data_IF_728273827438
#
_entry.id   IF_728273827438
#
_cell.length_a   1.000
_cell.length_b   1.000
_cell.length_c   1.000
_cell.angle_alpha   90.00
_cell.angle_beta   90.00
_cell.angle_gamma   90.00
#
_symmetry.space_group_name_H-M   'P 1'
#
loop_
_entity.id
_entity.type
_entity.pdbx_description
1 polymer ?
#
# COMPACT_ATOMS: atom_id res chain seq x y z
N UNK A 1 2.68 -7.58 -12.74
CA UNK A 1 1.65 -8.06 -12.01
C UNK A 1 0.67 -6.45 -11.65
N UNK A 2 -0.59 -6.94 -11.24
CA UNK A 2 -1.64 -6.34 -10.66
C UNK A 2 -1.30 -6.89 -8.93
N UNK A 3 -1.75 -5.07 -8.54
CA UNK A 3 -2.06 -5.11 -6.86
C UNK A 3 -2.75 -3.88 -6.75
N UNK A 4 -2.74 -3.53 -5.52
CA UNK A 4 -3.94 -2.82 -4.69
C UNK A 4 -2.86 -2.19 -4.05
N UNK A 5 -3.34 -0.71 -4.36
CA UNK A 5 -3.11 0.40 -3.19
C UNK A 5 -3.97 0.97 -2.06
N UNK A 6 -3.89 1.14 -1.57
CA UNK A 6 -4.87 1.85 -0.33
C UNK A 6 -4.52 2.99 0.10
N UNK A 7 -5.72 3.90 0.47
CA UNK A 7 -5.34 5.27 0.69
C UNK A 7 -6.80 5.71 1.29
N UNK A 8 -6.78 7.02 2.33
CA UNK A 8 -7.45 7.65 2.67
C UNK A 8 -8.26 8.95 1.76
N UNK A 9 -9.95 8.52 1.68
CA UNK A 9 -10.54 9.65 0.65
C UNK A 9 -10.18 11.40 0.67
N UNK A 10 -9.54 11.45 1.74
CA UNK A 10 -8.74 13.17 2.20
C UNK A 10 -7.56 13.19 0.93
N UNK A 11 -6.96 12.21 0.76
CA UNK A 11 -5.50 11.95 0.04
C UNK A 11 -5.99 12.17 -1.77
N UNK A 12 -7.30 11.13 -1.74
CA UNK A 12 -7.93 11.47 -3.36
C UNK A 12 -7.31 12.58 -3.96
N UNK A 13 -8.16 13.57 -3.83
CA UNK A 13 -7.65 15.22 -5.02
C UNK A 13 -6.36 14.93 -4.82
N UNK A 14 -5.35 14.95 -3.99
CA UNK A 14 -4.33 15.39 -4.76
C UNK A 14 -3.20 14.54 -4.83
N UNK A 15 -3.59 13.03 -4.77
CA UNK A 15 -2.89 12.04 -5.80
C UNK A 15 -3.78 12.04 -7.37
N UNK A 16 -5.08 12.51 -7.60
CA UNK A 16 -5.53 12.81 -9.07
C UNK A 16 -4.95 13.98 -9.60
N UNK A 17 -4.46 14.79 -8.43
CA UNK A 17 -3.90 16.12 -9.79
C UNK A 17 -2.81 16.00 -9.63
N UNK A 18 -1.87 15.20 -8.77
CA UNK A 18 -0.26 14.60 -9.06
C UNK A 18 -0.33 14.03 -10.42
N UNK A 19 -1.08 13.03 -10.48
CA UNK A 19 -1.34 11.89 -11.68
C UNK A 19 -0.59 11.03 -11.50
N UNK A 20 -0.13 10.88 -10.26
CA UNK A 20 0.69 9.52 -9.62
C UNK A 20 0.49 9.61 -7.95
N UNK A 21 0.42 7.97 -7.93
CA UNK A 21 0.76 7.61 -6.12
C UNK A 21 1.99 7.72 -6.27
N UNK A 22 2.53 8.49 -4.73
CA UNK A 22 3.87 8.58 -4.31
C UNK A 22 3.66 8.01 -3.21
N UNK A 23 5.44 7.81 -2.57
CA UNK A 23 5.36 7.04 -1.36
C UNK A 23 5.29 8.11 -0.52
N UNK A 24 4.52 7.44 0.44
CA UNK A 24 4.04 8.47 1.57
C UNK A 24 4.62 7.94 2.91
N UNK A 25 5.61 7.38 3.22
CA UNK A 25 6.56 6.83 4.02
C UNK A 25 7.54 6.77 3.52
N UNK A 26 8.66 7.32 4.20
CA UNK A 26 10.20 7.48 4.32
C UNK A 26 10.46 7.56 5.88
N UNK A 27 11.46 6.44 6.06
CA UNK A 27 12.53 6.77 7.50
C UNK A 27 14.01 7.22 6.64
N UNK A 28 14.54 8.02 7.72
CA UNK A 28 15.67 8.61 7.29
C UNK A 28 16.56 8.64 5.88
N UNK A 29 16.88 7.29 5.68
CA UNK A 29 17.64 6.58 4.83
C UNK A 29 16.95 5.43 3.62
N UNK A 30 15.69 5.35 4.89
CA UNK A 30 14.94 4.49 3.77
C UNK A 30 14.18 4.90 2.30
N UNK A 31 14.68 4.14 1.11
CA UNK A 31 14.48 4.45 -0.11
C UNK A 31 12.66 5.02 0.06
N UNK A 32 12.29 5.98 -1.00
CA UNK A 32 10.94 5.92 -0.75
C UNK A 32 10.18 4.84 -1.74
N UNK A 33 9.01 4.41 -0.99
CA UNK A 33 8.17 3.25 -2.02
C UNK A 33 7.11 3.35 -1.51
N UNK A 34 6.02 3.26 -2.66
CA UNK A 34 4.72 3.03 -2.76
C UNK A 34 4.33 1.52 -2.44
N UNK A 35 3.63 1.46 -1.04
CA UNK A 35 3.12 0.29 -0.59
C UNK A 35 1.95 -0.28 -1.45
N UNK A 36 2.05 -1.45 -1.64
CA UNK A 36 0.95 -2.47 -2.16
C UNK A 36 0.78 -3.43 -1.79
N UNK A 37 -0.59 -4.04 -2.36
CA UNK A 37 -0.99 -5.70 -1.40
C UNK A 37 -1.17 -6.16 -3.10
N UNK A 38 -1.17 -7.77 -2.58
CA UNK A 38 -1.90 -8.32 -3.36
C UNK A 38 -3.96 -8.71 -3.34
N UNK A 39 -3.99 -8.83 -1.88
CA UNK A 39 -5.92 -8.97 -1.91
C UNK A 39 -5.70 -7.32 -1.91
N UNK A 40 -7.43 -7.83 -2.40
CA UNK A 40 -8.43 -5.88 -3.30
C UNK A 40 -9.04 -6.39 -1.16
N UNK A 41 -9.21 -6.92 -0.60
CA UNK A 41 -9.73 -7.07 0.97
C UNK A 41 -8.82 -5.89 1.96
N UNK A 42 -9.40 -4.72 1.88
CA UNK A 42 -9.01 -3.90 3.38
C UNK A 42 -8.41 -5.00 4.48
N UNK A 43 -8.99 -6.32 4.99
CA UNK A 43 -8.96 -6.73 6.18
C UNK A 43 -7.29 -7.38 5.60
N UNK A 44 -6.77 -7.73 4.38
CA UNK A 44 -5.65 -7.94 4.25
C UNK A 44 -4.25 -7.28 4.75
N UNK A 45 -4.53 -5.66 5.25
CA UNK A 45 -4.02 -5.00 5.94
C UNK A 45 -3.74 -4.60 7.29
N UNK A 46 -2.80 -4.11 7.72
CA UNK A 46 -2.34 -3.70 8.88
C UNK A 46 -3.49 -3.79 9.58
N UNK A 47 -3.83 -3.84 11.13
CA UNK A 47 -5.49 -3.52 11.55
C UNK A 47 -5.32 -1.83 11.49
N UNK A 48 -4.45 -0.81 11.70
CA UNK A 48 -4.23 -0.12 11.39
C UNK A 48 -4.64 1.10 10.37
N UNK A 49 -4.38 0.34 9.50
CA UNK A 49 -4.68 0.50 8.16
C UNK A 49 -5.91 -0.08 7.24
N UNK A 50 -7.12 -0.95 8.33
CA UNK A 50 -7.88 -1.32 7.51
C UNK A 50 -9.58 0.09 7.54
N UNK A 51 -9.01 1.08 7.37
CA UNK A 51 -9.83 2.26 7.86
C UNK A 51 -9.86 2.87 6.39
N UNK A 52 -8.55 2.45 5.71
CA UNK A 52 -8.56 2.88 3.98
C UNK A 52 -9.97 2.81 3.40
N UNK A 53 -10.37 3.76 2.47
CA UNK A 53 -12.05 3.41 2.12
C UNK A 53 -11.63 3.49 0.39
N UNK A 54 -10.00 4.17 -0.04
CA UNK A 54 -10.05 4.37 -1.84
C UNK A 54 -8.87 3.26 -1.77
N UNK A 55 -9.16 2.44 -2.72
CA UNK A 55 -8.87 1.40 -3.00
C UNK A 55 -7.89 1.48 -4.92
N UNK A 56 -7.14 1.21 -5.32
CA UNK A 56 -6.30 1.76 -6.40
C UNK A 56 -5.92 0.13 -7.17
N UNK A 57 -6.20 -0.38 -8.12
CA UNK A 57 -5.76 -1.25 -8.39
C UNK A 57 -4.88 -0.42 -9.79
N UNK A 58 -3.23 -1.01 -9.72
CA UNK A 58 -2.49 -0.97 -10.64
C UNK A 58 -1.89 -1.91 -11.59
N UNK A 59 -1.37 -1.97 -12.41
CA UNK A 59 -0.62 -3.06 -13.20
C UNK A 59 1.26 -2.31 -13.68
N UNK A 60 1.88 -2.90 -12.17
CA UNK A 60 3.14 -2.59 -12.09
C UNK A 60 3.63 -3.69 -13.23
N UNK A 61 5.09 -3.20 -13.84
CA UNK A 61 6.13 -4.22 -14.15
C UNK A 61 6.67 -5.24 -13.58
N UNK A 62 7.06 -6.74 -13.26
CA UNK A 62 7.02 -7.75 -12.46
C UNK A 62 8.94 -7.22 -12.07
N UNK A 63 9.53 -6.57 -12.86
CA UNK A 63 10.72 -6.92 -12.69
C UNK A 63 11.32 -5.37 -11.50
N UNK A 64 10.15 -4.15 -11.37
CA UNK A 64 9.89 -3.28 -10.72
C UNK A 64 9.28 -3.59 -9.44
N UNK A 65 8.32 -4.42 -9.05
CA UNK A 65 7.83 -5.15 -7.99
C UNK A 65 8.78 -5.90 -6.76
N UNK A 66 8.48 -5.42 -5.25
CA UNK A 66 9.56 -6.42 -4.35
C UNK A 66 8.60 -7.08 -3.61
N UNK A 67 8.55 -7.78 -3.26
CA UNK A 67 8.24 -8.75 -2.44
C UNK A 67 8.69 -8.40 -1.10
N UNK A 68 7.65 -7.55 0.24
CA UNK A 68 8.33 -6.98 0.78
C UNK A 68 9.20 -8.32 1.96
N UNK A 69 9.20 -9.36 2.52
CA UNK A 69 9.96 -10.21 3.46
C UNK A 69 10.92 -10.11 2.35
N UNK A 70 11.15 -10.21 1.26
CA UNK A 70 12.83 -10.31 0.56
C UNK A 70 13.41 -9.04 0.58
N UNK A 71 12.66 -8.09 0.16
CA UNK A 71 13.16 -6.84 0.37
C UNK A 71 13.71 -5.75 1.30
N UNK A 72 12.72 -6.19 2.31
CA UNK A 72 13.15 -5.19 3.68
C UNK A 72 14.55 -5.61 4.46
N UNK A 73 14.72 -6.72 4.47
CA UNK A 73 15.73 -6.83 5.46
C UNK A 73 16.80 -6.12 4.74
N UNK A 74 17.25 -6.26 3.08
CA UNK A 74 18.22 -6.12 2.66
C UNK A 74 18.61 -4.12 2.07
N UNK A 75 17.27 -3.33 2.22
CA UNK A 75 17.01 -2.14 2.35
C UNK A 75 16.74 -1.29 3.71
N UNK A 76 16.45 -1.58 4.76
CA UNK A 76 16.07 -1.14 5.98
C UNK A 76 16.62 -1.48 6.86
N UNK A 77 16.94 -1.00 8.01
CA UNK A 77 18.07 -1.07 9.28
C UNK A 77 16.91 -1.79 10.05
N UNK A 78 17.44 -2.54 10.80
CA UNK A 78 16.71 -3.22 11.83
C UNK A 78 15.46 -2.36 12.50
N UNK A 79 15.50 -1.11 12.87
CA UNK A 79 14.95 -0.56 13.84
C UNK A 79 13.38 0.22 13.01
N UNK A 80 13.96 0.27 11.51
CA UNK A 80 12.83 0.43 10.39
C UNK A 80 11.99 -0.98 10.41
N UNK A 81 12.95 -1.82 9.41
CA UNK A 81 12.47 -2.76 9.50
C UNK A 81 10.97 -3.28 10.49
N UNK A 82 12.08 -3.10 12.15
CA UNK A 82 11.06 -3.99 13.21
C UNK A 82 9.48 -3.13 13.24
N UNK A 83 9.99 -1.74 12.45
CA UNK A 83 8.83 -0.50 13.07
C UNK A 83 7.56 -0.88 11.97
N UNK A 84 7.82 -2.18 11.29
CA UNK A 84 6.92 -2.45 9.87
C UNK A 84 6.53 -3.75 10.01
N UNK A 85 7.40 -4.95 10.84
CA UNK A 85 7.10 -6.04 10.99
C UNK A 85 5.94 -6.56 12.23
N UNK A 86 5.53 -7.50 11.71
CA UNK A 86 4.40 -8.88 12.35
C UNK A 86 4.71 -9.74 13.19
N UNK A 87 4.37 -10.22 14.70
CA UNK A 87 4.76 -10.84 15.96
C UNK A 87 4.51 -12.38 15.30
N UNK A 88 5.08 -13.77 15.70
CA UNK A 88 4.75 -14.90 15.04
C UNK A 88 4.24 -15.56 16.33
N UNK A 89 3.86 -14.68 17.81
CA UNK A 89 3.63 -15.23 18.88
C UNK A 89 2.38 -15.52 19.62
N UNK A 90 1.90 -16.45 19.97
CA UNK A 90 0.41 -16.02 20.69
C UNK A 90 0.05 -15.76 22.03
N UNK A 91 1.26 -15.69 22.38
CA UNK A 91 1.07 -15.54 24.44
C UNK A 91 0.87 -13.94 25.07
N UNK A 92 1.25 -13.24 24.37
CA UNK A 92 1.38 -12.02 24.98
C UNK A 92 0.56 -10.40 24.21
N UNK A 93 0.51 -9.71 25.22
CA UNK A 93 -0.27 -8.33 25.35
C UNK A 93 0.36 -7.32 25.20
N UNK A 94 1.39 -6.63 23.56
CA UNK A 94 1.81 -5.39 23.44
C UNK A 94 3.43 -5.62 23.55
N UNK A 95 4.58 -5.06 22.59
CA UNK A 95 4.19 -3.72 22.10
C UNK A 95 4.09 -3.96 20.40
N UNK A 96 3.13 -3.39 19.82
CA UNK A 96 3.34 -3.51 18.65
C UNK A 96 4.22 -2.40 17.64
N UNK A 97 3.99 -2.50 16.44
CA UNK A 97 4.38 -1.65 15.22
C UNK A 97 4.01 -1.73 14.16
N UNK A 98 4.12 -0.63 13.51
CA UNK A 98 2.97 0.40 13.59
C UNK A 98 1.72 -0.11 12.41
N UNK A 99 1.00 -1.25 12.90
CA UNK A 99 0.19 -1.87 13.74
C UNK A 99 -0.25 -3.19 13.51
N UNK A 100 0.54 -4.17 12.97
CA UNK A 100 0.16 -5.37 13.10
C UNK A 100 -0.43 -6.12 11.68
N UNK A 101 -0.20 -6.24 10.63
CA UNK A 101 -0.65 -7.20 10.21
C UNK A 101 0.05 -7.61 8.48
N UNK A 102 0.11 -8.93 8.32
CA UNK A 102 0.61 -10.07 7.29
C UNK A 102 1.51 -8.99 5.69
N UNK A 103 2.54 -9.14 6.42
CA UNK A 103 4.03 -8.50 5.41
C UNK A 103 4.35 -9.25 4.76
N UNK A 104 3.71 -10.78 4.88
CA UNK A 104 3.47 -11.69 4.05
C UNK A 104 2.81 -11.12 2.72
N UNK A 105 1.89 -10.12 2.65
CA UNK A 105 0.67 -9.62 1.58
C UNK A 105 1.52 -8.65 1.16
N UNK A 106 3.03 -8.12 1.17
CA UNK A 106 3.27 -6.48 0.74
C UNK A 106 4.10 -6.62 -0.01
N UNK A 107 3.81 -5.59 -1.03
CA UNK A 107 4.76 -5.61 -2.05
C UNK A 107 4.85 -3.82 -1.91
N UNK A 108 6.20 -3.86 -1.94
CA UNK A 108 6.41 -2.00 -2.57
C UNK A 108 7.40 -1.68 -3.83
N UNK A 109 6.98 -0.76 -4.64
CA UNK A 109 7.81 -0.28 -5.84
C UNK A 109 8.71 1.02 -5.15
N UNK A 110 10.13 0.71 -5.55
CA UNK A 110 10.75 2.15 -5.14
C UNK A 110 10.78 3.72 -6.26
N UNK A 111 9.24 3.45 -6.55
CA UNK A 111 8.86 4.55 -7.48
C UNK A 111 7.68 5.26 -7.60
N UNK A 112 7.47 6.11 -7.55
CA UNK A 112 6.08 6.85 -8.04
C UNK A 112 5.27 5.81 -9.12
N UNK A 113 3.81 5.85 -8.99
CA UNK A 113 3.27 4.74 -9.81
C UNK A 113 2.22 5.83 -10.17
N UNK A 114 2.25 6.14 -12.01
CA UNK A 114 1.60 7.06 -13.05
C UNK A 114 0.43 6.36 -12.67
N UNK A 115 -0.53 7.39 -13.44
CA UNK A 115 -1.68 7.71 -13.55
C UNK A 115 -2.08 6.22 -14.94
N UNK A 116 -0.84 6.12 -15.72
CA UNK A 116 -1.19 5.29 -16.94
C UNK A 116 -1.01 3.71 -16.56
N UNK A 117 -0.21 3.62 -15.19
CA UNK A 117 -0.35 2.09 -14.54
C UNK A 117 -1.21 1.88 -13.51
N UNK A 118 -2.46 2.80 -13.70
CA UNK A 118 -3.82 2.63 -13.23
C UNK A 118 -5.05 1.97 -14.01
N UNK A 119 -5.80 0.79 -13.09
CA UNK A 119 -6.49 0.01 -13.85
C UNK A 119 -7.97 0.26 -13.78
N UNK A 120 -8.19 0.85 -12.39
CA UNK A 120 -9.23 1.08 -11.49
C UNK A 120 -8.83 1.91 -10.15
N UNK A 121 -10.08 2.53 -9.98
CA UNK A 121 -9.89 3.37 -8.78
C UNK A 121 -11.34 2.94 -7.81
N UNK A 122 -11.34 2.68 -6.83
CA UNK A 122 -12.91 2.77 -6.07
C UNK A 122 -13.11 3.24 -4.89
N UNK A 123 -13.96 3.78 -4.55
CA UNK A 123 -14.38 3.88 -3.01
C UNK A 123 -15.37 3.28 -2.90
N UNK A 124 -14.77 2.34 -1.51
CA UNK A 124 -14.95 1.05 -0.78
C UNK A 124 -16.28 1.57 -0.50
N UNK A 125 -16.55 2.64 0.90
CA UNK A 125 -17.84 2.66 1.56
C UNK A 125 -19.25 3.02 0.28
N UNK A 126 -19.03 3.48 -0.46
CA UNK A 126 -19.90 3.68 -1.42
C UNK A 126 -19.64 2.91 -3.05
N UNK A 127 -19.16 2.21 -3.58
CA UNK A 127 -18.67 0.88 -4.42
C UNK A 127 -18.53 2.07 -5.74
N UNK A 128 -18.53 3.17 -5.39
CA UNK A 128 -18.36 3.88 -7.06
C UNK A 128 -16.90 3.94 -7.23
N UNK A 129 -16.92 4.05 -8.68
CA UNK A 129 -15.58 3.90 -9.56
C UNK A 129 -15.50 5.44 -9.09
N UNK A 130 -14.28 5.68 -9.11
CA UNK A 130 -13.49 6.90 -9.27
C UNK A 130 -12.83 7.44 -10.56
N UNK A 131 -12.49 5.94 -10.83
CA UNK A 131 -11.60 6.41 -12.16
C UNK A 131 -11.39 4.96 -12.85
N UNK A 132 -11.06 4.61 -14.12
CA UNK A 132 -11.22 6.13 -15.03
C UNK A 132 -12.58 6.78 -15.04
N UNK A 133 -12.64 8.14 -14.92
CA UNK A 133 -14.05 8.45 -14.99
C UNK A 133 -14.99 7.84 -16.18
N UNK A 134 -15.74 6.69 -15.74
CA UNK A 134 -16.88 6.21 -16.77
C UNK A 134 -17.50 7.45 -16.61
N UNK A 135 -18.27 6.93 -18.18
CA UNK A 135 -19.73 8.31 -18.41
C UNK A 135 -21.13 8.25 -17.38
N UNK A 136 -20.75 9.76 -16.89
CA UNK A 136 -22.58 9.57 -16.36
C UNK A 136 -22.94 8.67 -16.97
N UNK A 137 -24.06 7.85 -16.43
CA UNK A 137 -25.26 7.10 -17.02
C UNK A 137 -26.25 8.12 -17.20
#
# INVERSE_FOLDING_TARGET
MLLYHFTDAEHWNGILAAGEIRATWQRRNSPPTVHLCRDADPEALPWALRDRRLRILVRVPDAEVHYWPDWAPSHLRPEEEWSLLASSDPSKTSVPNQWNGKPEEWFVVERAVPIAEWEEAIDLDTRSCLWPEGPAL
#
